data_IF_361009060845
#
_entry.id   IF_361009060845
#
_cell.length_a   1.000
_cell.length_b   1.000
_cell.length_c   1.000
_cell.angle_alpha   90.00
_cell.angle_beta   90.00
_cell.angle_gamma   90.00
#
_symmetry.space_group_name_H-M   'P 1'
#
loop_
_entity.id
_entity.type
_entity.pdbx_description
1 polymer ?
#
# COMPACT_ATOMS: atom_id res chain seq x y z
N UNK A 1 29.78 35.00 49.47
CA UNK A 1 29.87 36.35 48.82
C UNK A 1 28.45 36.26 48.04
N UNK A 2 28.05 37.48 47.77
CA UNK A 2 27.07 38.29 46.96
C UNK A 2 25.86 37.41 46.23
N UNK A 3 24.81 37.49 46.75
CA UNK A 3 22.93 37.59 46.71
C UNK A 3 22.34 37.12 45.64
N UNK A 4 21.24 37.09 45.44
CA UNK A 4 20.24 37.19 44.37
C UNK A 4 19.56 38.32 44.51
N UNK A 5 18.98 38.70 42.95
CA UNK A 5 18.13 40.02 43.03
C UNK A 5 16.89 39.66 42.76
N UNK A 6 15.67 40.29 43.58
CA UNK A 6 14.36 39.82 43.26
C UNK A 6 14.08 41.62 42.93
N UNK A 7 13.36 41.77 42.02
CA UNK A 7 12.74 43.15 41.78
C UNK A 7 11.61 42.99 41.23
N UNK A 8 10.15 42.93 41.39
CA UNK A 8 9.45 43.73 41.56
C UNK A 8 9.11 44.80 40.52
N UNK A 9 8.11 44.45 39.89
CA UNK A 9 6.25 44.66 40.00
C UNK A 9 5.88 46.11 39.31
N UNK A 10 4.38 45.70 38.92
CA UNK A 10 4.22 47.22 37.98
C UNK A 10 2.95 46.94 37.42
N UNK A 11 1.69 46.73 38.02
CA UNK A 11 0.58 47.07 37.68
C UNK A 11 0.44 48.23 36.82
N UNK A 12 -0.76 48.25 35.51
CA UNK A 12 -1.48 49.09 34.91
C UNK A 12 -2.24 49.22 34.07
N UNK A 13 -3.87 49.00 35.09
CA UNK A 13 -4.70 49.59 34.17
C UNK A 13 -5.34 48.90 32.85
N UNK A 14 -5.78 48.10 32.33
CA UNK A 14 -7.74 48.16 32.65
C UNK A 14 -8.43 49.14 31.24
N UNK A 15 -8.70 48.38 30.17
CA UNK A 15 -9.77 48.47 29.36
C UNK A 15 -10.35 47.47 29.03
N UNK A 16 -11.66 47.63 29.54
CA UNK A 16 -12.83 46.53 29.19
C UNK A 16 -13.17 46.97 27.87
N UNK A 17 -13.97 45.98 26.60
CA UNK A 17 -14.91 46.72 26.02
C UNK A 17 -15.99 45.44 26.51
N UNK A 18 -16.81 45.71 26.77
CA UNK A 18 -18.25 45.57 27.16
C UNK A 18 -18.75 44.54 25.89
N UNK A 19 -19.79 43.75 26.25
CA UNK A 19 -20.57 43.11 25.07
C UNK A 19 -22.03 44.31 24.44
N UNK A 20 -22.23 44.81 23.30
CA UNK A 20 -23.09 45.45 22.30
C UNK A 20 -24.50 44.29 21.66
N UNK A 21 -25.19 44.08 22.64
CA UNK A 21 -27.08 43.72 22.31
C UNK A 21 -27.50 45.09 21.36
N UNK A 22 -28.03 44.32 20.29
CA UNK A 22 -29.07 44.91 20.31
C UNK A 22 -29.69 43.83 19.05
N UNK A 23 -31.34 42.76 18.70
CA UNK A 23 -32.35 43.30 17.96
C UNK A 23 -32.36 43.56 16.68
N UNK A 24 -33.04 42.59 15.75
CA UNK A 24 -34.22 42.52 15.74
C UNK A 24 -34.35 40.78 14.44
N UNK A 25 -35.30 40.35 14.91
CA UNK A 25 -36.21 39.48 14.06
C UNK A 25 -36.31 38.70 12.76
N UNK A 26 -36.95 38.00 12.18
CA UNK A 26 -38.36 37.12 12.77
C UNK A 26 -38.31 36.35 11.87
N UNK A 27 -38.97 35.04 12.38
CA UNK A 27 -39.63 34.27 11.26
C UNK A 27 -38.66 33.25 9.92
N UNK A 28 -39.10 31.93 10.08
CA UNK A 28 -39.71 31.13 8.82
C UNK A 28 -40.14 29.53 9.86
N UNK A 29 -41.30 29.54 10.26
CA UNK A 29 -41.57 28.09 10.36
C UNK A 29 -41.79 26.81 9.18
N UNK A 30 -41.22 25.57 9.33
CA UNK A 30 -41.51 24.59 8.90
C UNK A 30 -41.43 23.30 9.40
N UNK A 31 -43.13 23.27 9.68
CA UNK A 31 -43.37 21.44 10.27
C UNK A 31 -45.06 21.56 9.63
N UNK A 32 -45.66 20.25 9.01
CA UNK A 32 -46.32 19.86 8.54
C UNK A 32 -46.70 19.44 7.39
N UNK A 33 -46.21 18.58 6.24
CA UNK A 33 -47.79 17.70 6.11
C UNK A 33 -47.20 16.01 6.91
N UNK A 34 -48.66 15.45 7.55
CA UNK A 34 -48.32 14.35 7.31
C UNK A 34 -49.48 13.63 6.75
N UNK A 35 -49.61 12.22 6.42
CA UNK A 35 -50.36 11.34 6.51
C UNK A 35 -51.30 11.06 4.83
N UNK A 36 -51.23 9.93 4.26
CA UNK A 36 -52.18 8.96 4.18
C UNK A 36 -51.61 7.20 3.95
N UNK A 37 -52.26 6.79 4.74
CA UNK A 37 -52.15 5.49 4.75
C UNK A 37 -53.04 4.43 3.96
N UNK A 38 -52.74 3.62 2.75
CA UNK A 38 -54.10 3.16 2.27
C UNK A 38 -53.44 1.22 2.33
N UNK A 39 -53.82 0.26 2.77
CA UNK A 39 -53.40 -0.77 3.16
C UNK A 39 -54.18 -2.13 1.70
N UNK A 40 -53.34 -2.38 1.90
CA UNK A 40 -53.70 -4.26 0.79
C UNK A 40 -53.15 -4.32 -0.16
N UNK A 41 -52.90 -5.69 -0.80
CA UNK A 41 -53.28 -7.25 -0.16
C UNK A 41 -52.70 -8.32 -0.99
N UNK A 42 -51.92 -8.92 -0.23
CA UNK A 42 -51.42 -10.76 -0.49
C UNK A 42 -51.74 -11.34 -2.07
N UNK A 43 -50.40 -11.22 -2.68
CA UNK A 43 -50.16 -12.51 -3.09
C UNK A 43 -48.78 -12.69 -2.81
N UNK A 44 -48.13 -14.61 -2.27
CA UNK A 44 -46.90 -15.37 -2.16
C UNK A 44 -46.85 -16.02 -3.57
N UNK A 45 -45.80 -16.28 -3.94
CA UNK A 45 -45.41 -17.21 -5.06
C UNK A 45 -44.04 -17.34 -4.54
N UNK A 46 -44.08 -18.87 -3.58
CA UNK A 46 -43.04 -19.89 -3.30
C UNK A 46 -42.39 -20.32 -5.21
N UNK A 47 -40.96 -19.93 -5.15
CA UNK A 47 -39.94 -20.34 -6.25
C UNK A 47 -38.72 -20.31 -5.78
N UNK A 48 -38.40 -21.39 -4.61
CA UNK A 48 -37.05 -21.59 -4.59
C UNK A 48 -36.00 -22.19 -6.09
N UNK A 49 -35.51 -21.21 -6.98
CA UNK A 49 -34.94 -21.72 -8.13
C UNK A 49 -33.31 -21.41 -7.83
N UNK A 50 -32.70 -22.72 -8.22
CA UNK A 50 -31.42 -22.62 -8.25
C UNK A 50 -30.68 -21.58 -9.26
N UNK A 51 -29.88 -20.96 -8.64
CA UNK A 51 -28.90 -19.78 -9.59
C UNK A 51 -28.26 -20.87 -10.25
N UNK A 52 -27.97 -20.71 -11.57
CA UNK A 52 -26.62 -21.40 -12.64
C UNK A 52 -25.49 -20.23 -12.20
N UNK A 53 -24.11 -21.33 -12.73
CA UNK A 53 -23.12 -20.56 -11.69
C UNK A 53 -23.20 -19.62 -13.13
N UNK A 54 -22.99 -18.16 -12.57
CA UNK A 54 -22.29 -17.10 -13.28
C UNK A 54 -20.95 -17.29 -14.09
N UNK A 55 -20.93 -17.27 -14.95
CA UNK A 55 -20.47 -17.56 -16.29
C UNK A 55 -19.33 -15.75 -15.95
N UNK A 56 -18.36 -15.60 -16.38
CA UNK A 56 -17.83 -14.08 -16.13
C UNK A 56 -18.18 -13.28 -17.49
N UNK A 57 -19.49 -11.84 -17.00
CA UNK A 57 -19.36 -10.98 -17.40
C UNK A 57 -18.74 -9.94 -17.02
N UNK A 58 -18.19 -9.19 -18.05
CA UNK A 58 -17.50 -7.73 -17.49
C UNK A 58 -18.90 -6.83 -16.79
N UNK A 59 -18.07 -6.56 -15.57
CA UNK A 59 -18.81 -5.64 -14.77
C UNK A 59 -19.25 -4.50 -15.22
N UNK A 60 -20.72 -3.99 -15.44
CA UNK A 60 -21.34 -3.01 -16.16
C UNK A 60 -20.38 -1.59 -15.62
N UNK A 61 -19.88 -0.68 -16.56
CA UNK A 61 -19.34 0.12 -16.10
C UNK A 61 -19.97 1.46 -15.48
N UNK A 62 -19.58 1.35 -14.18
CA UNK A 62 -20.29 2.04 -13.08
C UNK A 62 -19.79 3.43 -13.63
N UNK A 63 -20.41 4.84 -13.96
CA UNK A 63 -20.59 6.03 -15.01
C UNK A 63 -19.62 6.77 -14.16
N UNK A 64 -18.41 6.48 -13.64
CA UNK A 64 -17.44 7.46 -12.76
C UNK A 64 -16.40 7.21 -13.57
N UNK A 65 -15.35 7.84 -13.42
CA UNK A 65 -14.02 7.85 -13.71
C UNK A 65 -13.48 6.45 -13.34
N UNK A 66 -12.76 6.10 -14.50
CA UNK A 66 -12.41 4.71 -14.33
C UNK A 66 -10.31 5.16 -15.20
N UNK A 67 -9.65 3.86 -14.61
CA UNK A 67 -7.94 3.87 -15.63
C UNK A 67 -8.37 2.47 -16.30
N UNK A 68 -7.42 2.26 -17.42
CA UNK A 68 -6.63 1.42 -17.98
C UNK A 68 -5.51 1.63 -18.45
N UNK A 69 -4.78 0.51 -17.89
CA UNK A 69 -3.26 1.00 -18.37
C UNK A 69 -3.11 -0.56 -19.46
N UNK A 70 -2.55 -0.15 -20.29
CA UNK A 70 -1.97 -1.36 -21.19
C UNK A 70 -0.05 -1.49 -21.32
N UNK A 71 0.18 -2.36 -21.20
CA UNK A 71 1.73 -2.71 -21.11
C UNK A 71 2.00 -2.97 -22.46
N UNK A 72 1.34 -3.29 -23.36
CA UNK A 72 1.64 -3.17 -24.64
C UNK A 72 1.73 -1.75 -25.25
N UNK A 73 1.05 -0.65 -24.62
CA UNK A 73 0.87 0.40 -25.48
C UNK A 73 1.88 1.15 -24.98
N UNK A 74 1.72 1.13 -23.82
CA UNK A 74 2.99 2.04 -22.69
C UNK A 74 1.87 2.98 -22.42
N UNK A 75 0.78 2.87 -22.68
CA UNK A 75 -0.18 3.74 -22.13
C UNK A 75 -0.99 3.53 -20.98
N UNK A 76 -1.92 4.63 -20.50
CA UNK A 76 -2.38 5.27 -19.52
C UNK A 76 -4.29 5.85 -20.03
N UNK A 77 -4.63 4.94 -20.08
CA UNK A 77 -6.60 5.21 -20.67
C UNK A 77 -7.04 5.95 -18.80
N UNK A 78 -7.73 7.12 -19.51
CA UNK A 78 -8.84 8.23 -18.01
C UNK A 78 -10.43 7.81 -19.10
N UNK A 79 -10.77 7.09 -18.86
CA UNK A 79 -12.24 7.55 -18.84
C UNK A 79 -13.10 8.52 -17.83
N UNK A 80 -13.29 9.77 -18.34
CA UNK A 80 -13.55 10.98 -17.60
C UNK A 80 -15.50 10.00 -17.13
N UNK A 81 -15.74 11.27 -15.96
CA UNK A 81 -17.13 11.20 -15.81
C UNK A 81 -18.36 11.25 -16.72
N UNK A 82 -18.20 11.99 -17.73
CA UNK A 82 -18.63 12.12 -18.89
C UNK A 82 -18.01 11.25 -19.85
N UNK A 83 -17.72 10.29 -19.91
CA UNK A 83 -17.61 8.74 -20.45
C UNK A 83 -16.33 8.90 -22.01
N UNK A 84 -15.67 10.40 -21.82
CA UNK A 84 -14.39 10.37 -22.77
C UNK A 84 -13.61 9.96 -22.34
N UNK A 85 -12.84 9.42 -22.85
CA UNK A 85 -11.55 8.23 -22.75
C UNK A 85 -10.22 8.93 -23.63
N UNK A 86 -9.50 9.82 -22.42
CA UNK A 86 -8.10 10.34 -22.53
C UNK A 86 -6.85 9.37 -22.66
N UNK A 87 -5.65 9.37 -23.21
CA UNK A 87 -4.59 8.71 -23.59
C UNK A 87 -3.55 9.73 -22.84
N UNK A 88 -2.52 8.84 -21.85
CA UNK A 88 -1.49 9.46 -21.88
C UNK A 88 -0.11 8.31 -21.61
N UNK A 89 1.28 8.82 -22.24
CA UNK A 89 2.13 7.65 -22.49
C UNK A 89 2.38 7.67 -21.03
N UNK A 90 3.08 6.29 -20.51
CA UNK A 90 3.59 6.00 -19.34
C UNK A 90 4.85 5.37 -19.67
N UNK A 91 6.23 5.22 -18.59
CA UNK A 91 6.45 4.43 -18.34
C UNK A 91 6.39 3.38 -17.72
N UNK A 92 6.71 1.95 -17.89
CA UNK A 92 6.52 0.87 -17.37
C UNK A 92 7.84 0.31 -16.88
N UNK A 93 7.71 -1.04 -16.11
CA UNK A 93 8.87 -1.34 -15.42
C UNK A 93 9.88 -2.31 -16.61
N UNK A 94 11.41 -1.68 -16.09
CA UNK A 94 12.24 -2.20 -16.93
C UNK A 94 11.91 -3.79 -17.06
N UNK A 95 12.97 -4.54 -18.41
CA UNK A 95 13.00 -5.62 -18.25
C UNK A 95 13.12 -6.43 -17.26
N UNK A 96 12.79 -7.80 -16.85
CA UNK A 96 12.81 -8.55 -15.56
C UNK A 96 12.23 -8.03 -14.22
N UNK A 97 11.41 -6.65 -14.22
CA UNK A 97 11.02 -6.27 -13.11
C UNK A 97 9.50 -6.65 -13.01
N UNK A 98 8.91 -7.22 -12.34
CA UNK A 98 7.60 -7.49 -12.57
C UNK A 98 6.07 -6.72 -12.25
N UNK A 99 5.41 -5.98 -13.40
CA UNK A 99 4.42 -5.68 -13.01
C UNK A 99 2.96 -6.26 -12.77
N UNK A 100 2.29 -6.16 -11.89
CA UNK A 100 0.83 -6.37 -12.18
C UNK A 100 0.08 -6.35 -13.13
N UNK A 101 -0.72 -7.25 -13.10
CA UNK A 101 -1.76 -7.20 -14.62
C UNK A 101 -3.06 -8.05 -13.58
N UNK A 102 -4.41 -7.39 -13.74
CA UNK A 102 -5.54 -7.09 -13.44
C UNK A 102 -6.24 -6.05 -12.52
N UNK A 103 -7.53 -5.95 -11.99
CA UNK A 103 -7.95 -5.48 -11.33
C UNK A 103 -7.37 -4.47 -10.30
N UNK A 104 -7.46 -3.37 -9.67
CA UNK A 104 -7.02 -2.36 -8.88
C UNK A 104 -7.90 -1.44 -8.67
N UNK A 105 -7.77 -0.94 -7.43
CA UNK A 105 -7.74 0.62 -7.07
C UNK A 105 -7.03 1.46 -6.90
N UNK A 106 -7.53 3.12 -6.91
CA UNK A 106 -7.00 3.83 -6.26
C UNK A 106 -7.24 4.18 -4.53
N UNK A 107 -6.06 4.11 -3.81
CA UNK A 107 -6.16 3.39 -2.50
C UNK A 107 -5.82 5.19 -1.89
N UNK A 108 -4.98 5.14 -2.16
CA UNK A 108 -4.97 6.83 -1.39
C UNK A 108 -4.15 7.46 -2.51
N UNK A 109 -4.33 8.86 -2.77
CA UNK A 109 -3.52 10.22 -3.54
C UNK A 109 -2.74 11.33 -3.01
N UNK A 110 -1.84 10.90 -3.18
CA UNK A 110 -0.86 11.77 -2.60
C UNK A 110 -0.02 13.16 -3.27
N UNK A 111 -0.05 14.06 -2.88
CA UNK A 111 0.41 15.56 -3.33
C UNK A 111 1.85 15.68 -2.32
N UNK A 112 2.66 16.54 -3.43
CA UNK A 112 3.89 16.59 -3.08
C UNK A 112 4.40 15.24 -1.91
N UNK A 113 4.62 13.79 -2.56
CA UNK A 113 5.04 12.80 -1.79
C UNK A 113 6.23 13.15 -1.34
N UNK A 114 6.51 12.46 -0.11
CA UNK A 114 8.61 11.85 0.00
C UNK A 114 8.60 10.12 -0.28
N UNK A 115 9.36 10.57 -1.23
CA UNK A 115 10.16 9.61 -2.17
C UNK A 115 10.83 8.97 -1.08
N UNK A 116 10.56 7.26 -0.66
CA UNK A 116 10.88 6.79 0.48
C UNK A 116 11.65 5.04 -1.03
N UNK A 117 12.65 5.22 -1.04
CA UNK A 117 13.71 3.47 -1.78
C UNK A 117 12.62 2.64 -1.50
N UNK A 118 12.50 1.26 -1.97
CA UNK A 118 12.05 -0.10 -1.17
C UNK A 118 13.11 -0.44 -1.35
N UNK A 119 13.30 -2.02 -0.42
CA UNK A 119 14.44 -2.71 -0.09
C UNK A 119 15.17 -3.22 -1.29
N UNK A 120 13.89 -3.72 -2.28
CA UNK A 120 14.64 -3.97 -3.84
C UNK A 120 15.63 -3.29 -4.14
N UNK A 121 15.47 -1.81 -4.34
CA UNK A 121 15.85 -0.67 -5.24
C UNK A 121 17.39 -0.06 -4.59
N UNK A 122 17.12 -0.52 -2.86
CA UNK A 122 18.21 -0.18 -2.23
C UNK A 122 19.43 -1.47 -1.88
N UNK A 123 18.88 -2.74 -2.41
CA UNK A 123 19.54 -3.53 -2.68
C UNK A 123 20.40 -3.70 -4.09
N UNK A 124 19.78 -3.16 -5.00
CA UNK A 124 20.47 -2.98 -6.47
C UNK A 124 21.38 -2.18 -6.51
N UNK A 125 21.39 -0.66 -5.57
CA UNK A 125 21.51 0.75 -5.38
C UNK A 125 21.45 0.85 -3.70
N UNK A 126 22.66 0.64 -3.41
CA UNK A 126 22.85 0.65 -1.94
C UNK A 126 23.10 2.15 -1.76
N UNK A 127 24.03 3.20 -2.27
CA UNK A 127 24.19 4.55 -2.51
C UNK A 127 22.60 5.20 -2.18
N UNK A 128 21.47 4.81 -2.77
CA UNK A 128 20.15 5.58 -2.66
C UNK A 128 20.26 5.86 -1.22
N UNK A 129 19.49 7.46 -0.90
CA UNK A 129 19.17 7.77 0.23
C UNK A 129 17.90 7.57 0.79
N UNK A 130 17.94 7.56 2.43
CA UNK A 130 16.43 6.89 2.86
C UNK A 130 15.35 7.24 2.87
N UNK A 131 15.52 9.09 2.52
CA UNK A 131 14.35 9.38 1.41
C UNK A 131 14.68 10.45 0.88
N UNK A 132 13.68 10.70 -0.01
CA UNK A 132 13.93 11.30 -0.71
C UNK A 132 12.73 12.77 -0.89
N UNK A 133 12.66 14.02 -0.15
CA UNK A 133 11.90 15.05 0.55
C UNK A 133 11.01 15.60 -1.07
N UNK A 134 9.30 16.11 -1.25
CA UNK A 134 8.77 16.62 -1.94
C UNK A 134 10.22 17.92 -2.55
N UNK A 135 9.77 17.96 -4.13
CA UNK A 135 10.68 18.78 -4.43
C UNK A 135 11.16 18.61 -6.22
N UNK A 136 12.28 19.04 -6.78
CA UNK A 136 12.69 18.79 -8.40
C UNK A 136 13.46 17.34 -8.53
N UNK A 137 14.19 16.90 -7.57
CA UNK A 137 14.99 15.64 -7.86
C UNK A 137 14.37 14.67 -6.69
N UNK A 138 12.62 14.33 -6.57
CA UNK A 138 11.88 13.79 -6.21
C UNK A 138 11.45 12.55 -7.67
N UNK A 139 11.43 11.50 -7.50
CA UNK A 139 11.33 10.69 -8.55
C UNK A 139 9.78 10.39 -8.55
N UNK A 140 9.21 10.99 -7.76
CA UNK A 140 7.53 10.08 -7.99
C UNK A 140 6.78 11.89 -8.16
N UNK A 141 8.11 12.64 -8.86
CA UNK A 141 7.69 14.29 -9.34
C UNK A 141 6.41 14.72 -7.98
N UNK A 142 5.72 15.35 -8.59
CA UNK A 142 4.33 16.15 -7.75
C UNK A 142 3.17 15.72 -7.23
N UNK A 143 3.31 14.58 -7.87
CA UNK A 143 2.10 13.65 -7.78
C UNK A 143 1.72 12.33 -7.34
N UNK A 144 1.42 11.41 -6.91
CA UNK A 144 1.44 10.12 -6.88
C UNK A 144 0.23 9.47 -6.58
N UNK A 145 -0.94 8.53 -6.89
CA UNK A 145 -1.85 7.84 -7.08
C UNK A 145 -1.09 6.25 -6.12
N UNK A 146 -1.81 5.95 -5.35
CA UNK A 146 -0.94 4.42 -4.68
C UNK A 146 -2.25 3.58 -5.14
N UNK A 147 -1.77 2.35 -5.93
CA UNK A 147 -3.47 1.43 -6.12
C UNK A 147 -2.90 0.30 -4.91
N UNK A 148 -4.07 -0.51 -5.12
CA UNK A 148 -4.02 -1.73 -4.43
C UNK A 148 -3.19 -2.60 -4.11
N UNK A 149 -1.93 -2.85 -5.25
CA UNK A 149 -1.10 -3.72 -4.69
C UNK A 149 -0.02 -2.73 -4.29
N UNK A 150 0.61 -3.89 -3.67
CA UNK A 150 2.04 -2.98 -2.49
C UNK A 150 2.97 -2.44 -2.86
N UNK A 151 3.40 -1.03 -2.79
CA UNK A 151 4.12 -0.20 -3.63
C UNK A 151 3.67 -0.01 -4.82
N UNK A 152 3.29 0.07 -5.92
CA UNK A 152 2.86 0.05 -6.94
C UNK A 152 2.09 1.34 -7.12
N UNK A 153 2.22 2.54 -7.98
CA UNK A 153 1.93 3.64 -7.72
C UNK A 153 1.87 4.24 -9.71
N UNK A 154 0.74 4.84 -9.50
CA UNK A 154 0.73 6.15 -11.10
C UNK A 154 1.25 7.30 -10.70
N UNK A 155 2.85 7.80 -10.91
CA UNK A 155 3.25 8.78 -10.29
C UNK A 155 4.22 10.23 -11.36
N UNK A 156 4.21 11.06 -11.08
CA UNK A 156 4.75 11.64 -11.85
C UNK A 156 6.19 11.22 -11.95
N UNK A 157 7.19 12.57 -12.64
CA UNK A 157 8.81 11.75 -12.92
C UNK A 157 9.36 12.80 -12.90
N UNK A 158 10.67 13.45 -11.92
CA UNK A 158 11.87 14.34 -12.42
C UNK A 158 12.51 13.55 -13.41
N UNK A 159 12.58 12.35 -14.58
CA UNK A 159 12.85 12.09 -15.69
C UNK A 159 12.15 11.89 -16.88
N UNK A 160 11.29 12.76 -17.30
CA UNK A 160 10.38 12.82 -18.35
C UNK A 160 10.70 11.90 -19.76
N UNK A 161 11.92 11.80 -19.92
CA UNK A 161 12.45 11.39 -21.02
C UNK A 161 11.78 9.73 -20.57
N UNK A 162 12.13 9.45 -19.31
CA UNK A 162 11.67 7.76 -19.15
C UNK A 162 10.56 7.56 -19.52
N UNK A 163 9.53 8.21 -20.14
CA UNK A 163 8.01 8.17 -20.07
C UNK A 163 8.13 7.67 -21.82
N UNK A 164 7.46 6.72 -21.99
CA UNK A 164 7.25 5.77 -22.70
C UNK A 164 7.98 4.98 -23.57
N UNK A 165 9.17 4.39 -21.60
CA UNK A 165 9.53 3.32 -22.12
C UNK A 165 9.63 2.33 -21.45
N UNK A 166 10.94 1.35 -21.61
CA UNK A 166 10.49 0.36 -20.17
C UNK A 166 11.46 0.66 -18.62
N UNK A 167 11.16 1.66 -18.27
CA UNK A 167 12.26 2.23 -17.30
C UNK A 167 12.45 2.15 -15.41
N UNK A 168 11.19 1.79 -15.38
CA UNK A 168 10.58 1.78 -14.00
C UNK A 168 10.94 0.34 -13.14
N UNK A 169 11.00 0.96 -12.09
CA UNK A 169 11.30 -0.20 -11.12
C UNK A 169 9.75 -0.61 -10.55
N UNK A 170 8.92 -0.76 -11.41
CA UNK A 170 7.42 -1.44 -11.43
C UNK A 170 6.31 -0.85 -10.69
N UNK A 171 6.59 0.92 -10.94
CA UNK A 171 5.61 1.82 -11.09
C UNK A 171 5.17 1.95 -12.06
N UNK A 172 4.10 2.86 -12.60
CA UNK A 172 3.91 3.63 -13.83
C UNK A 172 3.89 5.15 -13.89
N UNK A 173 5.06 5.72 -13.99
CA UNK A 173 5.64 6.81 -14.38
C UNK A 173 4.85 7.85 -15.30
N UNK A 174 4.44 9.27 -14.95
CA UNK A 174 4.01 9.66 -16.26
C UNK A 174 4.69 11.03 -16.49
N UNK A 175 4.39 12.07 -17.29
CA UNK A 175 4.99 13.39 -17.51
C UNK A 175 4.25 13.75 -16.55
N UNK A 176 4.88 14.80 -16.02
CA UNK A 176 4.37 15.69 -14.87
C UNK A 176 3.25 17.07 -15.18
N UNK A 177 2.45 17.03 -16.09
CA UNK A 177 1.59 17.88 -16.97
C UNK A 177 0.56 16.58 -17.22
N UNK A 178 0.77 15.20 -17.53
CA UNK A 178 -0.56 13.94 -17.65
C UNK A 178 -0.75 13.73 -15.84
N UNK A 179 0.19 13.62 -14.83
CA UNK A 179 -0.17 13.25 -13.40
C UNK A 179 -1.00 14.18 -12.99
N UNK A 180 -0.96 15.42 -13.04
CA UNK A 180 -1.88 16.45 -12.72
C UNK A 180 -2.87 16.38 -13.28
N UNK A 181 -3.32 15.93 -14.24
CA UNK A 181 -4.61 15.71 -15.41
C UNK A 181 -5.14 14.74 -14.37
N UNK A 182 -4.58 13.17 -14.64
CA UNK A 182 -5.20 12.16 -13.84
C UNK A 182 -5.73 12.52 -12.49
N UNK A 183 -4.32 13.01 -12.16
CA UNK A 183 -5.07 13.46 -10.21
C UNK A 183 -6.00 13.91 -9.98
N UNK A 184 -6.69 14.82 -10.99
CA UNK A 184 -7.44 16.07 -10.43
C UNK A 184 -8.83 15.10 -11.17
N UNK A 185 -8.37 14.47 -11.97
CA UNK A 185 -9.33 13.43 -12.41
C UNK A 185 -9.76 12.23 -11.84
N UNK A 186 -9.82 12.09 -10.61
CA UNK A 186 -9.52 10.89 -10.26
C UNK A 186 -10.31 10.93 -8.68
N UNK A 187 -10.73 9.79 -8.08
CA UNK A 187 -10.92 9.70 -6.53
C UNK A 187 -10.10 8.70 -5.63
N UNK A 188 -10.29 8.79 -4.85
CA UNK A 188 -9.51 7.30 -3.97
C UNK A 188 -10.89 6.44 -4.07
N UNK A 189 -10.60 4.65 -4.60
CA UNK A 189 -11.43 3.95 -5.14
C UNK A 189 -11.88 4.00 -6.40
N UNK A 190 -11.17 5.14 -7.26
CA UNK A 190 -11.40 5.02 -8.59
C UNK A 190 -10.85 3.15 -9.01
N UNK A 191 -11.85 2.73 -10.52
CA UNK A 191 -11.31 1.59 -10.47
C UNK A 191 -10.07 1.70 -11.39
N UNK A 192 -9.14 0.64 -11.41
CA UNK A 192 -8.21 0.82 -11.83
C UNK A 192 -7.35 -0.79 -12.91
N UNK A 193 -7.49 -0.89 -13.95
CA UNK A 193 -7.11 -2.10 -14.81
C UNK A 193 -5.82 -2.17 -15.56
N UNK A 194 -5.39 -2.88 -15.14
CA UNK A 194 -3.83 -3.16 -16.17
C UNK A 194 -3.61 -4.49 -16.86
N UNK A 195 -3.73 -4.39 -18.41
CA UNK A 195 -3.46 -5.42 -19.11
C UNK A 195 -1.85 -5.82 -19.95
N UNK A 196 -1.96 -6.50 -20.66
CA UNK A 196 -0.80 -7.35 -21.23
C UNK A 196 -1.08 -6.12 -22.91
N UNK A 197 -1.94 -6.56 -23.32
CA UNK A 197 -2.70 -6.24 -24.36
C UNK A 197 -2.78 -5.25 -25.17
N UNK A 198 -3.12 -4.80 -26.40
CA UNK A 198 -3.13 -3.43 -26.87
C UNK A 198 -4.75 -3.03 -26.77
N UNK A 199 -5.12 -1.40 -26.36
CA UNK A 199 -6.32 -0.80 -26.04
C UNK A 199 -6.35 0.02 -27.19
N UNK A 200 -5.21 0.08 -28.25
CA UNK A 200 -5.32 1.18 -28.87
C UNK A 200 -5.95 1.46 -30.32
N UNK A 201 -7.22 0.34 -30.36
CA UNK A 201 -7.94 0.01 -31.56
C UNK A 201 -8.81 1.13 -30.74
N UNK A 202 -9.48 2.01 -30.56
CA UNK A 202 -10.17 2.38 -30.10
C UNK A 202 -10.36 3.69 -29.28
N UNK A 203 -9.27 4.38 -29.32
CA UNK A 203 -8.90 6.04 -28.36
C UNK A 203 -8.25 6.68 -29.70
N UNK A 204 -8.80 7.78 -29.57
CA UNK A 204 -7.43 8.81 -30.64
C UNK A 204 -6.44 8.94 -29.38
N UNK A 205 -5.68 9.56 -30.51
CA UNK A 205 -4.14 9.51 -29.94
C UNK A 205 -3.61 11.01 -30.05
N UNK A 206 -3.52 11.68 -28.35
CA UNK A 206 -2.61 12.93 -28.08
C UNK A 206 -1.45 12.89 -28.63
N UNK A 207 -0.52 13.37 -29.85
CA UNK A 207 0.36 13.32 -29.95
C UNK A 207 1.18 13.38 -29.29
N UNK A 208 2.08 12.88 -28.56
CA UNK A 208 3.34 13.07 -27.60
C UNK A 208 4.22 14.44 -28.47
N UNK A 209 5.10 15.44 -27.34
CA UNK A 209 6.39 15.65 -28.24
C UNK A 209 7.99 15.63 -28.67
N UNK A 210 8.26 15.66 -29.65
CA UNK A 210 9.19 15.21 -30.20
C UNK A 210 10.09 15.11 -29.34
N UNK A 211 10.93 14.09 -29.46
CA UNK A 211 12.18 13.86 -28.34
C UNK A 211 13.46 14.67 -28.91
N UNK A 212 14.23 15.74 -28.06
CA UNK A 212 14.74 16.39 -28.18
C UNK A 212 16.16 15.58 -28.54
N UNK A 213 17.18 15.88 -29.33
CA UNK A 213 18.26 15.20 -29.81
C UNK A 213 19.47 15.39 -28.67
N UNK A 214 20.08 14.51 -27.55
CA UNK A 214 20.97 14.51 -27.10
C UNK A 214 22.27 14.03 -27.85
N UNK A 215 23.18 14.64 -27.27
CA UNK A 215 24.68 14.89 -28.29
C UNK A 215 25.34 13.15 -27.67
N UNK A 216 25.94 12.66 -28.46
CA UNK A 216 26.81 11.66 -28.22
C UNK A 216 27.81 11.80 -27.04
N UNK A 217 27.68 10.61 -26.33
CA UNK A 217 28.59 10.21 -25.24
C UNK A 217 29.30 9.03 -25.42
N UNK A 218 31.17 9.41 -26.01
CA UNK A 218 31.51 7.93 -25.89
C UNK A 218 31.77 6.98 -24.59
N UNK A 219 31.69 5.91 -24.22
CA UNK A 219 32.05 5.19 -23.24
C UNK A 219 33.41 4.23 -23.62
N UNK A 220 34.53 4.60 -22.84
CA UNK A 220 35.66 4.01 -22.77
C UNK A 220 35.12 2.30 -22.46
N UNK A 221 35.84 1.43 -22.94
CA UNK A 221 36.35 0.24 -22.51
C UNK A 221 36.93 -0.42 -21.36
N UNK A 222 36.45 -1.64 -21.17
CA UNK A 222 37.50 -2.56 -20.54
C UNK A 222 38.10 -2.50 -18.81
N UNK A 223 37.32 -3.41 -18.27
CA UNK A 223 38.16 -3.78 -16.94
C UNK A 223 37.77 -5.43 -16.89
N UNK A 224 38.59 -6.53 -17.05
CA UNK A 224 38.71 -7.72 -16.82
C UNK A 224 38.55 -8.29 -15.58
N UNK A 225 37.77 -9.81 -15.88
CA UNK A 225 37.74 -10.09 -14.64
C UNK A 225 38.73 -10.95 -13.59
N UNK A 226 38.49 -11.40 -12.38
CA UNK A 226 39.53 -11.81 -11.36
C UNK A 226 38.26 -13.35 -11.50
N UNK A 227 39.51 -14.36 -11.00
CA UNK A 227 38.87 -15.90 -11.11
C UNK A 227 38.81 -16.12 -9.05
N UNK A 228 37.83 -17.20 -9.11
CA UNK A 228 37.59 -17.35 -7.52
C UNK A 228 38.81 -18.06 -7.16
N UNK A 229 39.32 -17.87 -5.27
CA UNK A 229 40.08 -18.88 -4.77
C UNK A 229 39.25 -19.44 -4.20
N UNK A 230 39.60 -21.11 -4.22
CA UNK A 230 39.72 -22.45 -3.37
C UNK A 230 39.63 -22.02 -1.97
N UNK A 231 37.99 -22.77 -1.41
CA UNK A 231 38.12 -22.75 0.04
C UNK A 231 38.25 -24.73 0.32
N UNK A 232 38.87 -24.59 1.49
CA UNK A 232 39.68 -25.72 2.14
C UNK A 232 38.02 -26.25 3.27
N UNK A 233 37.71 -27.40 3.06
CA UNK A 233 36.85 -27.97 4.47
C UNK A 233 37.88 -27.91 5.74
N UNK A 234 37.19 -27.78 6.75
CA UNK A 234 37.50 -27.75 8.19
C UNK A 234 36.32 -28.61 8.77
N UNK A 235 37.04 -29.83 9.76
CA UNK A 235 35.88 -31.24 10.38
C UNK A 235 34.41 -30.61 10.78
N UNK A 236 33.93 -31.33 11.51
CA UNK A 236 32.83 -31.31 12.24
C UNK A 236 33.05 -31.40 13.46
N UNK A 237 33.21 -30.91 14.75
CA UNK A 237 32.94 -31.50 16.27
C UNK A 237 31.44 -31.58 16.58
N UNK A 238 30.89 -32.54 17.45
CA UNK A 238 29.26 -32.50 18.19
C UNK A 238 29.99 -31.72 19.29
N UNK A 239 28.89 -31.12 19.82
CA UNK A 239 28.19 -30.71 21.33
C UNK A 239 27.00 -31.02 21.49
N UNK A 240 27.09 -32.08 22.83
CA UNK A 240 25.43 -32.25 23.15
C UNK A 240 24.90 -31.07 24.17
N UNK A 241 23.59 -31.43 23.83
CA UNK A 241 22.89 -30.74 24.97
C UNK A 241 22.80 -30.58 26.03
N UNK A 242 22.68 -29.05 26.95
CA UNK A 242 22.34 -29.70 28.72
C UNK A 242 21.09 -28.69 29.04
N UNK A 243 20.10 -28.92 28.96
CA UNK A 243 18.50 -28.81 29.26
C UNK A 243 18.52 -28.30 30.85
N UNK A 244 18.30 -26.78 31.57
CA UNK A 244 17.44 -26.72 32.69
C UNK A 244 16.40 -25.73 32.34
N UNK A 245 15.16 -26.15 33.53
CA UNK A 245 13.91 -25.36 32.97
C UNK A 245 13.99 -24.09 34.33
N UNK A 246 13.45 -23.09 33.79
CA UNK A 246 13.20 -21.96 34.22
C UNK A 246 11.42 -21.68 34.87
N UNK A 247 11.36 -21.59 36.29
CA UNK A 247 10.20 -21.90 36.72
C UNK A 247 9.27 -20.93 36.59
N UNK A 248 8.27 -20.93 37.22
CA UNK A 248 6.53 -20.25 36.83
C UNK A 248 6.56 -18.93 37.62
N UNK A 249 5.77 -18.10 36.92
CA UNK A 249 5.41 -16.69 37.46
C UNK A 249 4.14 -16.83 36.90
N UNK A 250 2.89 -16.22 37.83
CA UNK A 250 1.59 -16.54 37.80
C UNK A 250 1.31 -15.74 36.46
N UNK A 251 0.12 -16.42 35.93
CA UNK A 251 -1.24 -16.27 34.83
C UNK A 251 -2.26 -15.37 35.13
N UNK A 252 -2.23 -14.06 34.01
CA UNK A 252 -3.04 -13.09 34.03
C UNK A 252 -4.29 -14.07 33.43
N UNK A 253 -5.73 -13.01 33.93
CA UNK A 253 -7.19 -13.49 32.79
C UNK A 253 -7.07 -14.16 31.56
N UNK A 254 -7.52 -15.66 31.60
CA UNK A 254 -7.23 -15.97 29.97
C UNK A 254 -8.48 -15.43 29.29
N UNK A 255 -8.00 -14.97 28.28
CA UNK A 255 -8.74 -14.15 27.15
C UNK A 255 -9.43 -15.37 26.71
N UNK A 256 -10.54 -15.13 26.08
CA UNK A 256 -11.13 -16.10 25.11
C UNK A 256 -9.98 -16.68 24.18
N UNK A 257 -10.78 -18.04 24.01
CA UNK A 257 -9.73 -18.51 22.34
C UNK A 257 -9.41 -17.62 21.49
N UNK A 258 -8.27 -17.09 20.86
CA UNK A 258 -7.58 -16.08 19.91
C UNK A 258 -8.77 -16.49 18.84
N UNK A 259 -9.14 -15.71 18.65
CA UNK A 259 -9.94 -15.67 17.05
C UNK A 259 -9.19 -16.48 15.76
N UNK A 260 -10.12 -16.83 15.05
CA UNK A 260 -9.24 -17.65 14.05
C UNK A 260 -8.61 -17.10 13.16
N UNK A 261 -7.78 -17.24 12.46
CA UNK A 261 -6.61 -16.98 11.21
C UNK A 261 -7.44 -16.73 10.19
N UNK A 262 -7.50 -15.71 9.67
CA UNK A 262 -7.94 -15.61 8.28
C UNK A 262 -7.18 -16.44 7.30
N UNK A 263 -7.87 -16.82 6.28
CA UNK A 263 -7.08 -17.50 4.81
C UNK A 263 -6.42 -16.42 3.95
N UNK A 264 -5.40 -16.46 3.49
CA UNK A 264 -4.93 -15.66 2.44
C UNK A 264 -5.39 -16.22 0.89
N UNK A 265 -6.43 -15.14 0.25
CA UNK A 265 -7.11 -15.26 -1.28
C UNK A 265 -6.00 -15.59 -2.35
N UNK A 266 -4.94 -15.05 -1.91
CA UNK A 266 -3.48 -14.98 -2.63
C UNK A 266 -2.92 -16.11 -2.63
N UNK A 267 -2.80 -16.97 -1.61
CA UNK A 267 -2.50 -18.59 -1.75
C UNK A 267 -2.22 -19.01 -3.47
N UNK A 268 -3.62 -19.06 -3.59
CA UNK A 268 -3.57 -20.02 -5.06
C UNK A 268 -3.25 -19.61 -6.29
N UNK A 269 -2.81 -18.04 -6.44
CA UNK A 269 -2.23 -17.99 -7.48
C UNK A 269 -0.92 -17.01 -7.28
N UNK A 270 -0.16 -17.25 -6.19
CA UNK A 270 1.19 -16.65 -5.82
C UNK A 270 2.38 -17.49 -6.48
N UNK A 271 3.13 -16.95 -7.09
CA UNK A 271 4.32 -17.46 -7.25
C UNK A 271 5.46 -16.90 -6.85
N UNK A 272 5.99 -15.86 -6.16
CA UNK A 272 6.67 -15.31 -5.16
C UNK A 272 7.07 -16.53 -4.41
N UNK A 273 8.55 -16.84 -4.29
CA UNK A 273 8.70 -17.63 -3.29
C UNK A 273 8.79 -17.96 -1.77
N UNK A 274 8.92 -16.47 -1.09
CA UNK A 274 8.62 -16.49 -0.04
C UNK A 274 7.23 -16.44 0.37
N UNK A 275 6.25 -16.16 -0.69
CA UNK A 275 4.73 -16.48 -0.17
C UNK A 275 4.44 -17.45 -0.55
N UNK A 276 5.10 -18.53 -1.48
CA UNK A 276 4.35 -19.78 -1.45
C UNK A 276 4.80 -20.69 0.01
N UNK A 277 5.60 -20.56 -0.21
CA UNK A 277 6.26 -20.94 1.17
C UNK A 277 5.54 -20.69 2.86
N UNK A 278 5.06 -19.57 3.11
CA UNK A 278 4.18 -19.06 3.67
C UNK A 278 3.12 -19.68 3.62
N UNK A 279 2.34 -19.89 2.07
CA UNK A 279 1.34 -20.42 1.96
C UNK A 279 1.21 -22.25 1.96
N UNK A 280 1.82 -22.69 1.66
CA UNK A 280 2.36 -24.44 1.94
C UNK A 280 2.49 -24.74 3.11
N UNK A 281 3.54 -24.24 4.00
CA UNK A 281 3.38 -24.61 5.03
C UNK A 281 2.31 -24.45 6.22
N UNK A 282 1.56 -24.99 6.50
CA UNK A 282 0.07 -24.99 7.60
C UNK A 282 0.83 -23.85 8.57
N UNK A 283 1.77 -23.82 9.55
CA UNK A 283 2.30 -23.35 10.77
C UNK A 283 2.37 -21.99 10.16
N UNK A 284 3.26 -21.73 8.98
CA UNK A 284 3.50 -20.48 8.52
C UNK A 284 2.57 -19.89 7.90
N UNK A 285 1.46 -20.42 7.63
CA UNK A 285 0.12 -19.82 6.95
C UNK A 285 -1.07 -19.37 7.97
N UNK A 286 -0.95 -20.17 9.38
CA UNK A 286 -1.83 -20.03 10.50
C UNK A 286 -1.26 -18.52 10.76
N UNK A 287 0.40 -18.40 11.52
CA UNK A 287 0.91 -17.06 11.84
C UNK A 287 0.49 -16.17 10.91
N UNK A 288 0.70 -15.89 9.63
CA UNK A 288 0.51 -14.74 8.71
C UNK A 288 -1.01 -14.70 8.39
N UNK A 289 -2.05 -15.45 8.84
CA UNK A 289 -3.88 -15.04 8.91
C UNK A 289 -3.66 -14.91 10.29
N UNK A 290 -3.24 -14.96 11.22
CA UNK A 290 -3.56 -14.20 12.54
C UNK A 290 -3.04 -12.90 12.44
N UNK A 291 -2.17 -12.61 12.15
CA UNK A 291 -1.72 -11.04 11.57
C UNK A 291 -2.85 -10.46 10.38
N UNK A 292 -2.88 -11.09 9.56
CA UNK A 292 -4.29 -10.63 8.90
C UNK A 292 -5.37 -10.14 9.50
N UNK A 293 -5.74 -11.12 10.33
CA UNK A 293 -6.91 -10.76 11.26
C UNK A 293 -7.21 -10.20 11.61
N UNK A 294 -5.91 -10.00 12.43
CA UNK A 294 -6.05 -8.66 13.34
C UNK A 294 -5.61 -7.18 13.12
N UNK A 295 -5.03 -6.90 11.32
CA UNK A 295 -5.49 -6.50 11.04
C UNK A 295 -6.67 -5.73 10.19
N UNK A 296 -7.27 -6.75 9.81
CA UNK A 296 -8.49 -6.84 9.24
C UNK A 296 -9.45 -6.09 10.34
N UNK A 297 -9.68 -7.33 11.68
CA UNK A 297 -10.30 -6.10 12.57
C UNK A 297 -10.41 -4.77 13.21
N UNK A 298 -8.82 -4.97 13.22
CA UNK A 298 -8.43 -3.08 13.61
C UNK A 298 -9.19 -2.56 12.38
N UNK A 299 -9.29 -2.69 11.12
CA UNK A 299 -9.87 -1.82 9.92
C UNK A 299 -11.30 -1.79 9.63
N UNK A 300 -11.99 -3.39 10.28
CA UNK A 300 -13.26 -2.61 10.90
C UNK A 300 -13.61 -1.93 11.60
N UNK A 301 -12.85 -1.57 12.49
CA UNK A 301 -13.53 -0.87 14.05
C UNK A 301 -12.86 0.56 14.02
N UNK A 302 -12.31 1.03 12.51
CA UNK A 302 -12.37 2.36 12.27
C UNK A 302 -13.72 2.84 11.33
N UNK A 303 -14.68 4.01 11.86
CA UNK A 303 -15.68 4.46 11.23
C UNK A 303 -15.73 4.99 10.01
N UNK A 304 -14.48 6.04 10.56
CA UNK A 304 -14.38 7.15 9.50
C UNK A 304 -13.65 6.37 7.67
N UNK A 305 -14.22 6.77 6.70
CA UNK A 305 -13.74 5.86 5.46
C UNK A 305 -12.44 6.37 5.09
N UNK A 306 -12.37 7.61 5.08
CA UNK A 306 -10.84 8.37 4.50
C UNK A 306 -9.70 7.86 5.67
N UNK A 307 -9.96 7.66 7.43
CA UNK A 307 -9.03 6.75 8.10
C UNK A 307 -8.77 5.67 7.77
N UNK A 308 -9.62 4.75 7.25
CA UNK A 308 -9.72 3.42 7.30
C UNK A 308 -8.97 3.72 6.08
N UNK A 309 -9.06 4.23 4.97
CA UNK A 309 -8.19 3.92 3.80
C UNK A 309 -6.99 4.16 4.11
N UNK A 310 -6.52 5.10 4.73
CA UNK A 310 -5.13 5.67 4.86
C UNK A 310 -4.32 4.56 5.78
N UNK A 311 -5.25 3.95 7.13
CA UNK A 311 -4.80 2.51 7.86
C UNK A 311 -4.97 1.29 6.88
N UNK A 312 -5.39 1.46 5.99
CA UNK A 312 -5.45 0.29 5.44
C UNK A 312 -4.01 0.41 4.58
N UNK A 313 -4.16 1.17 4.26
CA UNK A 313 -2.84 1.55 3.03
C UNK A 313 -1.20 1.77 4.16
N UNK A 314 -1.45 1.84 5.14
CA UNK A 314 -0.07 1.87 6.21
C UNK A 314 0.35 0.94 6.53
N UNK A 315 -0.44 -0.26 6.86
CA UNK A 315 -0.53 -1.82 6.87
C UNK A 315 -0.49 -2.61 5.79
N UNK A 316 -0.89 -2.36 4.46
CA UNK A 316 -0.12 -3.02 3.20
C UNK A 316 1.46 -2.52 3.44
N UNK A 317 1.89 -1.55 3.16
CA UNK A 317 3.22 -0.87 3.36
C UNK A 317 3.98 -1.28 4.14
N UNK A 318 2.95 -1.65 5.78
CA UNK A 318 4.29 -2.28 6.28
C UNK A 318 4.31 -3.96 6.22
N UNK A 319 3.14 -4.88 5.74
CA UNK A 319 3.19 -5.70 4.80
C UNK A 319 4.60 -6.18 3.83
N UNK A 320 4.41 -4.87 3.16
CA UNK A 320 5.05 -5.13 2.33
C UNK A 320 6.84 -5.17 2.66
N UNK A 321 7.06 -3.78 3.68
CA UNK A 321 8.56 -3.61 4.07
C UNK A 321 8.85 -4.80 4.70
N UNK A 322 8.25 -5.43 5.76
CA UNK A 322 8.11 -6.91 6.31
C UNK A 322 9.15 -7.90 4.99
N UNK A 323 7.93 -7.81 4.20
CA UNK A 323 7.97 -8.94 3.08
C UNK A 323 9.64 -9.20 2.60
N UNK A 324 9.49 -7.79 2.17
CA UNK A 324 11.31 -7.43 1.75
C UNK A 324 11.88 -7.69 2.27
N UNK A 325 12.02 -7.48 3.83
CA UNK A 325 13.42 -7.58 4.66
C UNK A 325 13.48 -8.90 5.08
N UNK A 326 12.45 -9.84 5.24
CA UNK A 326 12.49 -11.05 5.46
C UNK A 326 12.45 -12.07 4.51
N UNK A 327 12.39 -11.85 3.09
CA UNK A 327 13.11 -12.77 2.12
C UNK A 327 14.17 -12.80 1.89
N UNK A 328 14.85 -11.52 2.00
CA UNK A 328 16.50 -11.49 2.28
C UNK A 328 16.92 -11.89 3.48
N UNK A 329 16.71 -11.56 4.82
CA UNK A 329 17.12 -12.26 6.01
C UNK A 329 16.81 -13.64 5.74
N UNK A 330 16.03 -14.20 5.68
CA UNK A 330 15.28 -16.03 5.78
C UNK A 330 16.29 -16.00 4.15
N UNK A 331 17.02 -15.85 3.53
CA UNK A 331 17.85 -16.39 1.78
C UNK A 331 16.93 -17.14 1.36
N UNK A 332 15.40 -16.29 1.26
CA UNK A 332 14.47 -16.92 0.37
C UNK A 332 15.02 -16.96 -0.82
N UNK A 333 14.65 -17.22 -1.70
CA UNK A 333 15.17 -16.97 -3.36
C UNK A 333 14.29 -18.66 -4.28
N UNK A 334 14.39 -18.17 -5.59
CA UNK A 334 13.46 -19.36 -6.41
C UNK A 334 14.40 -20.35 -6.22
N UNK A 335 14.31 -22.02 -5.95
CA UNK A 335 15.16 -22.69 -5.98
C UNK A 335 15.21 -22.92 -4.69
N UNK A 336 15.13 -22.40 -3.28
CA UNK A 336 15.26 -22.98 -1.84
C UNK A 336 14.31 -24.14 -1.07
N UNK A 337 13.41 -24.76 -2.02
CA UNK A 337 12.19 -25.16 -1.43
C UNK A 337 13.12 -26.70 -2.63
N UNK A 338 13.94 -27.16 -3.26
CA UNK A 338 14.91 -28.53 -3.69
C UNK A 338 15.86 -28.91 -2.94
N UNK A 339 16.20 -27.97 -1.67
CA UNK A 339 17.02 -28.83 -0.68
C UNK A 339 16.46 -28.49 0.35
N UNK A 340 16.04 -29.74 1.49
CA UNK A 340 15.43 -29.92 2.41
C UNK A 340 16.25 -29.11 3.83
N UNK A 341 17.22 -29.05 4.46
CA UNK A 341 17.68 -28.23 4.67
C UNK A 341 17.89 -27.01 4.54
N UNK A 342 17.86 -26.42 3.21
CA UNK A 342 17.90 -24.94 3.00
C UNK A 342 16.09 -24.40 3.47
N UNK A 343 15.52 -25.61 2.95
CA UNK A 343 13.88 -25.55 3.02
C UNK A 343 13.74 -24.97 4.60
N UNK A 344 13.88 -25.94 5.68
CA UNK A 344 13.93 -26.12 7.14
C UNK A 344 14.06 -25.20 7.77
N UNK A 345 15.42 -24.77 7.29
CA UNK A 345 16.54 -23.39 7.35
C UNK A 345 15.28 -22.64 7.46
N UNK A 346 15.10 -21.69 6.23
CA UNK A 346 13.71 -20.58 5.27
C UNK A 346 12.66 -21.12 6.79
N UNK A 347 12.41 -22.35 6.90
CA UNK A 347 11.09 -22.19 7.73
C UNK A 347 10.97 -21.76 8.98
N UNK A 348 12.69 -21.99 9.72
CA UNK A 348 12.79 -21.39 11.20
C UNK A 348 12.44 -19.89 10.96
N UNK A 349 13.40 -19.66 9.99
CA UNK A 349 13.49 -18.03 9.98
C UNK A 349 12.48 -17.36 9.87
N UNK A 350 11.29 -17.63 9.04
CA UNK A 350 10.29 -17.59 8.91
C UNK A 350 9.49 -17.42 9.75
N UNK A 351 9.25 -18.29 10.69
CA UNK A 351 8.45 -18.81 12.17
C UNK A 351 8.73 -17.70 13.13
N UNK A 352 10.17 -17.31 13.15
CA UNK A 352 10.50 -16.26 14.35
C UNK A 352 10.11 -15.12 13.74
N UNK A 353 10.46 -14.80 12.31
CA UNK A 353 10.11 -13.25 11.75
C UNK A 353 8.28 -13.22 11.48
N UNK A 354 7.34 -13.88 11.11
CA UNK A 354 6.18 -13.91 11.87
C UNK A 354 5.71 -13.55 12.92
N UNK A 355 6.26 -14.60 14.06
CA UNK A 355 5.99 -14.23 15.37
C UNK A 355 6.16 -13.24 15.93
N UNK A 356 7.20 -12.52 15.65
CA UNK A 356 7.58 -11.29 16.14
C UNK A 356 6.63 -10.05 15.45
N UNK A 357 6.48 -10.30 14.17
CA UNK A 357 5.81 -9.45 13.47
C UNK A 357 4.09 -9.15 13.70
N UNK A 358 3.57 -10.67 14.19
CA UNK A 358 2.24 -10.58 15.12
C UNK A 358 1.92 -10.30 16.20
N UNK A 359 3.14 -10.08 17.00
CA UNK A 359 3.09 -9.18 18.09
C UNK A 359 3.49 -7.55 18.10
N UNK A 360 4.09 -7.28 17.31
CA UNK A 360 4.67 -5.81 16.68
C UNK A 360 3.32 -5.20 16.23
N UNK A 361 2.43 -6.02 15.36
CA UNK A 361 1.16 -5.60 14.84
C UNK A 361 0.12 -5.40 15.98
N UNK A 362 0.11 -5.87 16.68
CA UNK A 362 -0.57 -6.60 18.12
C UNK A 362 -0.52 -4.92 19.21
N UNK A 363 0.74 -4.73 19.62
CA UNK A 363 0.99 -3.66 20.12
C UNK A 363 0.50 -2.32 19.12
N UNK A 364 1.03 -2.22 18.22
CA UNK A 364 0.59 -0.69 17.61
C UNK A 364 -0.53 -0.82 16.93
N UNK A 365 -1.47 -1.91 17.20
CA UNK A 365 -3.08 -1.68 16.95
C UNK A 365 -3.17 -1.40 18.51
N UNK A 366 -3.06 -1.77 19.68
CA UNK A 366 -3.43 -1.20 20.81
C UNK A 366 -2.89 0.00 21.00
N UNK A 367 -2.08 0.40 21.11
CA UNK A 367 -1.44 2.05 20.69
C UNK A 367 -2.18 3.22 19.65
N UNK A 368 -2.49 2.53 18.36
CA UNK A 368 -3.59 3.33 17.66
C UNK A 368 -5.03 3.34 18.55
N UNK A 369 -5.28 2.08 18.87
CA UNK A 369 -6.74 2.38 19.80
C UNK A 369 -6.97 3.18 21.09
N UNK A 370 -5.45 3.07 21.60
CA UNK A 370 -5.21 4.25 23.13
C UNK A 370 -5.93 5.60 22.43
N UNK A 371 -4.42 5.88 21.35
CA UNK A 371 -4.38 7.45 21.05
C UNK A 371 -6.02 7.55 20.70
N UNK A 372 -6.34 6.59 19.83
CA UNK A 372 -8.15 7.47 19.04
C UNK A 372 -9.09 7.29 20.32
N UNK A 373 -8.87 6.84 21.52
CA UNK A 373 -9.63 7.17 22.74
C UNK A 373 -9.53 8.45 23.18
N UNK A 374 -8.14 8.84 23.74
CA UNK A 374 -7.32 9.95 24.24
C UNK A 374 -8.11 11.21 23.36
N UNK A 375 -8.39 10.84 21.75
CA UNK A 375 -8.51 11.97 20.93
C UNK A 375 -10.25 12.34 21.05
N UNK A 376 -10.86 11.40 21.44
CA UNK A 376 -12.39 11.58 22.02
C UNK A 376 -12.96 11.45 23.06
N UNK A 377 -12.39 11.95 24.18
CA UNK A 377 -12.70 12.64 25.21
C UNK A 377 -12.44 14.27 25.12
N UNK A 378 -13.64 14.37 24.94
CA UNK A 378 -13.99 16.21 25.06
C UNK A 378 -12.90 16.62 26.50
#
# INVERSE_FOLDING_TARGET
MRRPTTIRGGCSRGVIPRPTTAITGILARCLFWGLLAIAGVISGATGAAASPPMEGTVGEASGGPSIAISLADRRLYLTGSDGEVRSFPVAIGRPGVPIPVGDSTIQRKRRNPTWRPTAHQRRDKPSLPRAVPPGPNNPLGKFALDLGWPAIAIHGTNEPDSVGRRASGGCFRMLPADIETVFAATEVGTPVRVVRDSLGGSVPERAAPPPTPLPARTLPAAVRAVPPAAVRPQPVAAVAASSTPASSMPAAPVAGPPPAPVADPRCATVTAPLRRMICDVPALALLDGRVRGAQERFLAGIADPAARATASYDLIQDERRFHERIAALCWIRAGTEGDPAVAAAAQSCLTTALGRRLSDVTERIAGLRRGMRLAGEP
#
